data_IF_105147151199
#
_entry.id   IF_105147151199
#
_cell.length_a   1.000
_cell.length_b   1.000
_cell.length_c   1.000
_cell.angle_alpha   90.00
_cell.angle_beta   90.00
_cell.angle_gamma   90.00
#
_symmetry.space_group_name_H-M   'P 1'
#
loop_
_entity.id
_entity.type
_entity.pdbx_description
1 polymer ?
#
# COMPACT_ATOMS: atom_id res chain seq x y z
N UNK A 1 -12.50 -9.57 -42.01
CA UNK A 1 -10.72 -9.73 -41.81
C UNK A 1 -11.49 -8.55 -40.78
N UNK A 2 -11.44 -9.15 -39.31
CA UNK A 2 -11.47 -8.73 -38.28
C UNK A 2 -11.16 -7.03 -37.77
N UNK A 3 -11.82 -6.50 -36.23
CA UNK A 3 -11.62 -6.69 -35.13
C UNK A 3 -12.94 -5.95 -34.02
N UNK A 4 -13.46 -7.22 -33.88
CA UNK A 4 -13.76 -7.04 -31.78
C UNK A 4 -14.59 -6.14 -31.27
N UNK A 5 -14.92 -6.14 -29.79
CA UNK A 5 -16.08 -5.71 -29.36
C UNK A 5 -15.61 -4.70 -27.77
N UNK A 6 -16.81 -4.62 -27.25
CA UNK A 6 -17.15 -4.04 -26.17
C UNK A 6 -16.91 -2.33 -25.74
N UNK A 7 -18.13 -2.17 -25.58
CA UNK A 7 -18.78 -1.41 -25.09
C UNK A 7 -20.28 -0.99 -24.80
N UNK A 8 -20.84 -0.84 -23.52
CA UNK A 8 -22.25 -0.61 -23.52
C UNK A 8 -23.00 -1.78 -23.05
N UNK A 9 -23.00 -1.97 -21.41
CA UNK A 9 -23.78 -2.99 -20.71
C UNK A 9 -24.68 -2.48 -20.04
N UNK A 10 -24.25 -1.47 -19.00
CA UNK A 10 -24.72 -1.32 -17.73
C UNK A 10 -24.86 0.40 -17.70
N UNK A 11 -26.03 0.92 -18.24
CA UNK A 11 -26.64 2.33 -17.80
C UNK A 11 -28.06 1.58 -17.53
N UNK A 12 -28.24 0.80 -17.08
CA UNK A 12 -30.03 -0.01 -16.77
C UNK A 12 -30.54 -0.28 -15.62
N UNK A 13 -29.71 0.01 -14.78
CA UNK A 13 -30.09 0.11 -12.98
C UNK A 13 -30.76 1.44 -12.30
N UNK A 14 -30.67 2.41 -13.16
CA UNK A 14 -31.77 3.62 -12.20
C UNK A 14 -33.03 3.62 -11.94
N UNK A 15 -33.43 2.65 -12.27
CA UNK A 15 -35.05 2.88 -11.92
C UNK A 15 -35.15 1.85 -10.92
N UNK A 16 -35.40 2.44 -9.59
CA UNK A 16 -36.17 2.33 -8.80
C UNK A 16 -36.30 2.83 -7.32
N UNK A 17 -36.81 4.40 -7.56
CA UNK A 17 -37.20 4.72 -6.16
C UNK A 17 -37.98 6.15 -6.69
N UNK A 18 -39.07 5.75 -7.14
CA UNK A 18 -40.53 6.46 -6.65
C UNK A 18 -40.80 6.43 -5.23
N UNK A 19 -41.69 6.88 -4.30
CA UNK A 19 -42.41 8.04 -4.87
C UNK A 19 -42.46 8.92 -3.44
N UNK A 20 -42.23 10.12 -3.80
CA UNK A 20 -43.15 10.88 -2.75
C UNK A 20 -42.40 12.37 -2.65
N UNK A 21 -44.15 12.98 -3.69
CA UNK A 21 -44.27 14.69 -3.19
C UNK A 21 -43.58 15.55 -4.64
N UNK A 22 -43.60 15.47 -5.71
CA UNK A 22 -44.47 16.66 -6.13
C UNK A 22 -44.03 17.66 -6.55
N UNK A 23 -43.51 17.50 -7.49
CA UNK A 23 -42.15 18.75 -8.05
C UNK A 23 -42.48 18.78 -9.98
N UNK A 24 -43.21 19.42 -10.76
CA UNK A 24 -43.29 19.81 -11.97
C UNK A 24 -41.85 19.68 -12.74
N UNK A 25 -41.35 18.68 -12.85
CA UNK A 25 -39.89 19.39 -13.69
C UNK A 25 -39.72 19.69 -15.14
N UNK A 26 -39.48 20.88 -15.06
CA UNK A 26 -39.62 21.35 -16.58
C UNK A 26 -38.14 20.81 -17.22
N UNK A 27 -38.84 19.78 -18.31
CA UNK A 27 -37.26 19.09 -19.35
C UNK A 27 -36.91 20.65 -19.94
N UNK A 28 -36.09 21.15 -19.27
CA UNK A 28 -34.86 21.51 -20.04
C UNK A 28 -34.03 20.89 -20.80
N UNK A 29 -33.72 20.54 -22.02
CA UNK A 29 -32.64 19.98 -21.99
C UNK A 29 -31.76 21.04 -22.28
N UNK A 30 -30.41 21.05 -21.37
CA UNK A 30 -29.24 21.90 -21.32
C UNK A 30 -28.29 21.50 -22.26
N UNK A 31 -28.14 22.38 -23.16
CA UNK A 31 -26.39 22.10 -23.93
C UNK A 31 -25.86 21.71 -23.24
N UNK A 32 -25.32 20.81 -22.99
CA UNK A 32 -23.91 20.37 -22.63
C UNK A 32 -23.01 21.57 -23.02
N UNK A 33 -22.32 22.66 -22.03
CA UNK A 33 -21.80 23.23 -22.41
C UNK A 33 -19.76 22.29 -22.67
N UNK A 34 -19.18 22.61 -23.28
CA UNK A 34 -18.02 22.64 -23.52
C UNK A 34 -17.26 21.97 -22.27
N UNK A 35 -16.51 20.86 -21.59
CA UNK A 35 -16.34 20.34 -20.52
C UNK A 35 -15.01 21.65 -20.41
N UNK A 36 -15.05 22.67 -19.65
CA UNK A 36 -13.65 23.67 -19.41
C UNK A 36 -12.72 22.94 -19.45
N UNK A 37 -11.64 23.00 -20.08
CA UNK A 37 -10.30 22.50 -20.09
C UNK A 37 -9.42 22.13 -18.86
N UNK A 38 -9.73 23.01 -17.68
CA UNK A 38 -10.17 23.48 -16.33
C UNK A 38 -10.19 22.41 -15.27
N UNK A 39 -11.27 21.39 -15.91
CA UNK A 39 -12.27 20.40 -14.76
C UNK A 39 -11.21 19.38 -14.96
N UNK A 40 -10.54 19.03 -16.02
CA UNK A 40 -9.18 17.41 -16.22
C UNK A 40 -8.46 17.53 -15.19
N UNK A 41 -8.38 18.53 -14.30
CA UNK A 41 -6.66 18.59 -13.50
C UNK A 41 -7.14 18.47 -11.93
N UNK A 42 -8.17 17.78 -11.30
CA UNK A 42 -8.48 17.24 -9.92
C UNK A 42 -7.92 15.97 -9.90
N UNK A 43 -6.83 15.72 -10.61
CA UNK A 43 -5.82 14.81 -9.69
C UNK A 43 -6.11 14.59 -8.26
N UNK A 44 -6.52 13.41 -7.62
CA UNK A 44 -6.39 13.53 -5.92
C UNK A 44 -5.03 13.30 -5.65
N UNK A 45 -5.07 14.31 -4.53
CA UNK A 45 -3.87 14.73 -4.16
C UNK A 45 -3.00 13.24 -3.29
N UNK A 46 -2.40 12.40 -3.70
CA UNK A 46 -1.58 11.44 -2.74
C UNK A 46 -1.37 11.54 -1.80
N UNK A 47 -1.72 11.52 -0.22
CA UNK A 47 -1.42 11.21 1.21
C UNK A 47 -1.00 9.88 1.44
N UNK A 48 -0.17 10.06 2.62
CA UNK A 48 0.50 8.92 2.75
C UNK A 48 -0.49 7.81 3.92
N UNK A 49 -1.45 8.93 4.43
CA UNK A 49 -2.36 8.54 5.10
C UNK A 49 -3.77 7.62 4.26
N UNK A 50 -3.57 8.04 3.12
CA UNK A 50 -4.60 6.90 2.21
C UNK A 50 -4.08 5.43 1.87
N UNK A 51 -2.71 5.23 2.08
CA UNK A 51 -2.00 4.34 1.79
C UNK A 51 -2.29 3.36 3.19
N UNK A 52 -2.83 3.97 4.58
CA UNK A 52 -2.92 3.35 5.59
C UNK A 52 -4.48 3.14 5.82
N UNK A 53 -4.73 1.98 5.46
CA UNK A 53 -5.91 1.27 5.78
C UNK A 53 -6.45 0.86 7.37
N UNK A 54 -5.46 0.61 8.00
CA UNK A 54 -5.54 0.43 9.15
C UNK A 54 -4.99 1.71 10.83
N UNK A 55 -5.76 2.91 10.27
CA UNK A 55 -4.77 3.47 10.99
C UNK A 55 -4.34 3.48 12.77
N UNK A 56 -5.19 2.71 13.45
CA UNK A 56 -5.17 1.97 14.85
C UNK A 56 -4.22 1.26 14.56
N UNK A 57 -3.94 0.44 13.95
CA UNK A 57 -2.93 -0.79 14.02
C UNK A 57 -2.01 -0.43 13.33
N UNK A 58 -1.67 0.27 12.67
CA UNK A 58 -0.34 0.44 11.34
C UNK A 58 0.77 1.45 12.26
N UNK A 59 1.86 0.88 12.21
CA UNK A 59 2.97 1.67 12.48
C UNK A 59 4.14 1.64 11.85
N UNK A 60 4.92 2.82 12.11
CA UNK A 60 6.21 2.70 11.50
C UNK A 60 7.44 2.54 12.07
N UNK A 61 8.63 1.72 11.74
CA UNK A 61 9.44 1.10 12.09
C UNK A 61 10.73 1.31 11.23
N UNK A 62 11.61 1.83 12.20
CA UNK A 62 12.96 2.09 11.13
C UNK A 62 14.15 0.91 11.32
N UNK A 63 14.36 0.10 10.01
CA UNK A 63 15.06 -0.94 9.48
C UNK A 63 16.64 -0.46 10.49
N UNK A 64 16.89 -1.14 11.34
CA UNK A 64 18.13 -1.18 11.71
C UNK A 64 19.32 -2.40 11.44
N UNK A 65 18.23 -3.30 10.78
CA UNK A 65 19.68 -4.59 10.29
C UNK A 65 20.01 -4.48 8.67
N UNK A 66 21.09 -5.48 8.38
CA UNK A 66 21.44 -5.74 6.79
C UNK A 66 20.35 -7.00 6.60
N UNK A 67 19.61 -7.52 7.05
CA UNK A 67 19.36 -9.06 6.83
C UNK A 67 18.35 -9.31 5.90
N UNK A 68 17.85 -8.17 5.37
CA UNK A 68 17.09 -7.76 4.37
C UNK A 68 17.22 -6.93 2.87
N UNK A 69 18.86 -6.74 3.22
CA UNK A 69 19.62 -6.18 1.65
C UNK A 69 19.40 -6.97 0.50
N UNK A 70 19.49 -7.01 -0.70
CA UNK A 70 18.75 -5.47 -0.90
C UNK A 70 17.36 -4.41 -1.04
N UNK A 71 16.69 -5.72 -0.47
CA UNK A 71 15.00 -5.28 -0.56
C UNK A 71 14.59 -4.24 0.61
N UNK A 72 15.71 -3.85 1.49
CA UNK A 72 14.93 -2.99 2.44
C UNK A 72 16.35 -2.43 3.14
N UNK A 73 17.00 -1.40 3.02
CA UNK A 73 18.28 -0.64 3.48
C UNK A 73 18.25 -0.15 4.96
N UNK A 74 19.11 -0.26 5.54
CA UNK A 74 19.77 0.29 6.94
C UNK A 74 18.88 1.87 6.56
N UNK A 75 18.22 2.20 7.93
CA UNK A 75 17.50 3.56 7.72
C UNK A 75 16.15 3.88 7.56
N UNK A 76 15.69 2.59 6.99
CA UNK A 76 14.37 2.64 5.98
C UNK A 76 13.38 2.38 6.58
N UNK A 77 12.19 3.29 6.44
CA UNK A 77 10.86 3.41 7.16
C UNK A 77 10.18 1.81 6.41
N UNK A 78 9.82 1.15 7.11
CA UNK A 78 8.98 0.44 7.47
C UNK A 78 7.24 0.51 8.20
N UNK A 79 6.50 0.55 7.15
CA UNK A 79 4.92 0.40 7.34
C UNK A 79 4.55 -0.95 7.60
N UNK A 80 4.11 -1.19 9.05
CA UNK A 80 3.75 -2.57 9.64
C UNK A 80 2.14 -2.50 9.86
N UNK A 81 1.25 -3.50 9.54
CA UNK A 81 0.02 -3.42 9.70
C UNK A 81 -0.03 -4.59 10.66
N UNK A 82 -0.61 -4.63 11.90
CA UNK A 82 -1.11 -5.60 12.88
C UNK A 82 -2.47 -6.58 12.56
N UNK A 83 -3.00 -5.68 11.79
CA UNK A 83 -4.50 -7.08 11.53
C UNK A 83 -4.03 -7.80 10.12
N UNK A 84 -3.07 -7.42 9.47
CA UNK A 84 -3.32 -8.21 8.07
C UNK A 84 -2.61 -9.89 8.71
N UNK A 85 -3.09 -10.72 8.11
CA UNK A 85 -2.43 -12.17 8.41
C UNK A 85 -1.61 -12.21 7.66
N UNK A 86 -0.14 -12.53 7.48
CA UNK A 86 0.94 -12.89 7.12
C UNK A 86 0.33 -13.68 5.72
N UNK A 87 1.07 -13.78 4.41
CA UNK A 87 0.60 -14.51 3.67
C UNK A 87 2.46 -15.03 3.45
N UNK A 88 2.43 -16.00 2.32
CA UNK A 88 3.96 -17.02 2.43
C UNK A 88 4.56 -15.86 1.35
N UNK A 89 5.67 -15.67 1.47
CA UNK A 89 6.91 -14.97 0.62
C UNK A 89 6.85 -13.27 1.30
N UNK A 90 5.80 -12.81 2.06
CA UNK A 90 5.34 -11.99 2.24
C UNK A 90 6.73 -11.17 3.38
N UNK A 91 7.60 -10.27 3.53
CA UNK A 91 7.99 -9.62 4.26
C UNK A 91 6.97 -9.53 5.82
N UNK A 92 7.39 -9.77 7.32
CA UNK A 92 6.69 -9.71 8.20
C UNK A 92 7.99 -9.15 8.92
N UNK A 93 7.44 -8.21 10.53
CA UNK A 93 8.15 -8.36 11.54
C UNK A 93 7.56 -9.15 12.84
N UNK A 94 8.46 -10.15 12.76
CA UNK A 94 8.23 -11.35 14.05
C UNK A 94 9.35 -10.86 15.48
N UNK A 95 8.66 -11.40 16.80
CA UNK A 95 9.57 -11.54 17.82
C UNK A 95 9.65 -12.99 17.76
N UNK A 96 10.87 -13.03 17.98
CA UNK A 96 11.91 -14.47 18.12
C UNK A 96 12.67 -14.28 18.97
N UNK A 97 13.04 -15.15 20.37
CA UNK A 97 13.50 -15.11 21.31
C UNK A 97 13.73 -13.25 21.74
N UNK A 98 12.64 -12.65 22.12
CA UNK A 98 12.14 -10.79 22.61
C UNK A 98 13.15 -9.97 21.51
N UNK A 99 13.20 -10.57 20.39
CA UNK A 99 14.44 -9.76 19.35
C UNK A 99 13.39 -9.88 18.34
N UNK A 100 13.37 -8.13 18.10
CA UNK A 100 12.82 -8.27 16.53
C UNK A 100 13.43 -8.12 15.34
N UNK A 101 12.67 -9.22 15.00
CA UNK A 101 13.37 -9.52 13.19
C UNK A 101 12.30 -9.12 12.14
N UNK A 102 13.01 -8.95 10.70
CA UNK A 102 12.43 -8.38 9.80
C UNK A 102 12.87 -9.60 8.42
N UNK A 103 12.34 -10.23 8.54
CA UNK A 103 11.97 -11.48 7.29
C UNK A 103 10.73 -11.97 6.70
N UNK A 104 11.37 -12.30 5.30
CA UNK A 104 10.24 -13.28 4.72
C UNK A 104 9.99 -14.82 5.32
N UNK A 105 7.91 -14.40 5.11
CA UNK A 105 7.67 -15.89 5.90
C UNK A 105 7.48 -16.65 4.59
N UNK A 106 8.21 -17.82 4.71
CA UNK A 106 7.33 -18.82 4.18
C UNK A 106 7.17 -20.05 5.21
N UNK A 107 5.81 -20.66 4.85
CA UNK A 107 5.56 -21.82 5.51
C UNK A 107 5.63 -22.85 5.12
N UNK A 108 6.30 -23.96 5.36
CA UNK A 108 6.51 -25.49 4.80
C UNK A 108 6.39 -26.68 6.01
N UNK A 109 5.02 -26.81 5.45
CA UNK A 109 4.66 -28.42 6.00
C UNK A 109 3.92 -27.17 7.58
N UNK A 110 4.86 -27.75 8.52
CA UNK A 110 4.50 -27.50 9.60
C UNK A 110 5.32 -26.44 10.71
N UNK A 111 6.32 -26.30 9.76
CA UNK A 111 7.85 -24.81 9.86
C UNK A 111 7.37 -24.08 9.11
N UNK A 112 7.47 -22.80 9.93
CA UNK A 112 8.11 -21.81 9.26
C UNK A 112 9.31 -21.32 9.12
N UNK A 113 9.73 -20.89 8.21
CA UNK A 113 11.02 -20.29 8.09
C UNK A 113 11.44 -19.18 7.64
N UNK A 114 11.70 -18.49 8.17
CA UNK A 114 11.93 -17.18 8.27
C UNK A 114 13.38 -16.24 7.62
N UNK A 115 13.41 -16.34 6.40
CA UNK A 115 14.25 -16.02 5.30
C UNK A 115 14.62 -14.30 5.22
N UNK A 116 15.97 -14.88 5.21
CA UNK A 116 16.86 -13.17 4.49
C UNK A 116 16.61 -13.52 3.15
N UNK A 117 16.85 -11.89 2.54
CA UNK A 117 17.23 -11.69 1.90
C UNK A 117 18.64 -11.35 1.05
N UNK A 118 19.29 -11.06 2.65
CA UNK A 118 20.61 -10.93 2.23
C UNK A 118 21.29 -13.01 2.20
N UNK A 119 22.05 -13.07 1.70
CA UNK A 119 22.66 -14.36 1.53
C UNK A 119 23.42 -14.83 1.99
N UNK A 120 24.31 -13.07 3.22
CA UNK A 120 24.93 -13.63 4.35
C UNK A 120 24.30 -13.92 5.46
N UNK A 121 23.43 -13.60 5.42
CA UNK A 121 22.26 -14.41 6.77
C UNK A 121 22.01 -15.61 6.47
N UNK A 122 21.92 -16.45 7.58
CA UNK A 122 21.27 -17.93 7.62
C UNK A 122 19.73 -17.61 8.07
N UNK A 123 19.03 -18.85 7.35
CA UNK A 123 17.34 -18.86 7.66
C UNK A 123 17.13 -19.51 8.75
N UNK A 124 15.84 -19.03 9.35
CA UNK A 124 15.73 -19.22 10.63
C UNK A 124 14.53 -20.03 10.48
N UNK A 125 14.73 -21.39 10.72
CA UNK A 125 13.57 -22.32 10.79
C UNK A 125 13.08 -22.30 12.22
N UNK A 126 11.79 -22.07 12.36
CA UNK A 126 10.84 -22.17 13.43
C UNK A 126 10.04 -23.18 13.84
N UNK A 127 9.27 -23.12 14.80
CA UNK A 127 7.76 -23.71 14.88
C UNK A 127 6.16 -22.75 15.28
N UNK A 128 5.50 -22.22 15.11
CA UNK A 128 4.39 -21.27 14.82
C UNK A 128 4.84 -20.95 16.40
N UNK A 129 5.04 -22.05 17.24
CA UNK A 129 5.05 -21.61 18.67
C UNK A 129 6.27 -20.69 19.43
N UNK A 130 7.50 -20.73 18.60
CA UNK A 130 8.85 -20.13 19.43
C UNK A 130 8.55 -18.88 18.53
N UNK A 131 7.66 -18.64 18.09
CA UNK A 131 7.70 -17.00 17.39
C UNK A 131 6.41 -16.10 17.65
N UNK A 132 6.83 -14.92 18.04
CA UNK A 132 5.26 -13.62 17.69
C UNK A 132 5.09 -13.11 16.44
N UNK A 133 4.26 -13.45 15.52
CA UNK A 133 3.72 -12.80 14.52
C UNK A 133 3.13 -11.08 14.96
N UNK A 134 4.69 -10.43 14.84
CA UNK A 134 3.67 -9.06 14.75
C UNK A 134 3.02 -8.11 14.26
N UNK A 135 3.54 -7.92 13.03
CA UNK A 135 2.71 -7.58 11.86
C UNK A 135 3.18 -7.63 10.60
N UNK A 136 2.72 -7.19 9.32
CA UNK A 136 3.11 -7.40 8.16
C UNK A 136 3.52 -6.41 7.40
N UNK A 137 4.44 -6.68 6.89
CA UNK A 137 5.21 -5.02 6.24
C UNK A 137 4.10 -4.74 5.11
N UNK A 138 3.49 -3.43 4.61
CA UNK A 138 3.05 -3.46 3.84
C UNK A 138 3.74 -2.17 2.62
N UNK A 139 4.13 -1.24 3.64
CA UNK A 139 5.14 -0.40 2.63
C UNK A 139 6.46 -0.22 3.25
N UNK A 140 7.56 0.38 2.55
CA UNK A 140 8.73 0.72 2.30
C UNK A 140 9.06 1.98 2.40
N UNK A 141 9.53 2.80 3.11
CA UNK A 141 9.75 4.50 2.31
C UNK A 141 11.54 4.46 2.63
N UNK A 142 12.07 4.46 1.54
CA UNK A 142 13.45 4.59 1.49
C UNK A 142 13.61 6.21 0.73
N UNK A 143 14.90 6.67 2.13
CA UNK A 143 15.20 8.66 1.86
C UNK A 143 16.30 8.21 1.32
N UNK A 144 16.12 8.53 -0.10
CA UNK A 144 17.04 9.03 -1.06
C UNK A 144 18.60 9.97 -0.37
N UNK A 145 19.09 9.63 -0.19
CA UNK A 145 20.37 10.74 0.58
C UNK A 145 21.28 11.36 -0.31
N UNK A 146 20.92 11.17 -1.60
CA UNK A 146 21.84 11.93 -2.81
C UNK A 146 22.42 12.78 -2.53
N UNK A 147 23.18 14.01 -2.61
CA UNK A 147 23.34 15.25 -2.28
C UNK A 147 22.05 15.68 -2.95
N UNK A 148 21.50 16.84 -2.86
CA UNK A 148 21.03 17.72 -2.74
C UNK A 148 21.47 18.82 -2.73
N UNK A 149 21.88 19.51 -4.30
CA UNK A 149 22.96 20.85 -4.33
C UNK A 149 21.59 21.86 -3.96
N UNK A 150 22.15 22.45 -3.22
CA UNK A 150 21.61 23.76 -2.86
C UNK A 150 21.68 24.97 -3.68
N UNK A 151 20.49 25.19 -4.29
CA UNK A 151 20.82 26.04 -5.04
C UNK A 151 21.18 27.79 -4.70
N UNK A 152 21.83 28.37 -4.60
CA UNK A 152 22.40 29.86 -4.52
C UNK A 152 21.71 30.86 -4.10
N UNK A 153 21.05 31.42 -2.84
CA UNK A 153 19.99 31.76 -2.96
C UNK A 153 20.96 32.96 -3.13
N UNK A 154 19.88 33.58 -4.89
CA UNK A 154 19.63 34.39 -5.47
C UNK A 154 19.29 36.22 -3.97
N UNK A 155 20.57 36.88 -4.02
CA UNK A 155 20.22 37.91 -3.31
C UNK A 155 20.09 38.97 -4.15
N UNK A 156 18.75 39.64 -3.98
CA UNK A 156 18.32 40.77 -4.56
C UNK A 156 19.65 42.32 -4.22
#
# INVERSE_FOLDING_TARGET
MDTSPFCMSLLNECERSFYKTGTRFHRRCVPMPFPSPADDYLEPTLSLDDLIVHPTATYFVKNSGLAMEPTFHRGDILIVDRVLTPLDYRTVVVVYHEHYYVRRIITEDERIILRADNPSYVDIVVTPDEIEMWGVVTYAIHKDTSPTRKLPRRVK
#
